data_IF_240992828488
#
_entry.id   IF_240992828488
#
_cell.length_a   1.000
_cell.length_b   1.000
_cell.length_c   1.000
_cell.angle_alpha   90.00
_cell.angle_beta   90.00
_cell.angle_gamma   90.00
#
_symmetry.space_group_name_H-M   'P 1'
#
loop_
_entity.id
_entity.type
_entity.pdbx_description
1 polymer ?
#
# COMPACT_ATOMS: atom_id res chain seq x y z
N UNK A 1 -19.61 -27.56 65.23
CA UNK A 1 -19.88 -26.75 63.98
C UNK A 1 -18.27 -25.96 63.40
N UNK A 2 -17.99 -26.39 62.29
CA UNK A 2 -17.21 -25.92 61.22
C UNK A 2 -17.55 -24.95 60.45
N UNK A 3 -16.92 -23.52 60.32
CA UNK A 3 -17.18 -23.08 59.20
C UNK A 3 -16.41 -23.19 58.06
N UNK A 4 -16.67 -23.08 57.04
CA UNK A 4 -15.96 -23.21 55.50
C UNK A 4 -15.84 -21.68 54.82
N UNK A 5 -14.87 -21.04 55.05
CA UNK A 5 -14.40 -19.95 54.19
C UNK A 5 -14.09 -19.82 53.34
N UNK A 6 -15.17 -19.84 51.94
CA UNK A 6 -15.05 -19.34 50.86
C UNK A 6 -14.20 -18.12 50.49
N UNK A 7 -12.94 -18.62 49.97
CA UNK A 7 -12.56 -17.08 49.11
C UNK A 7 -12.38 -17.05 47.67
N UNK A 8 -13.27 -16.02 46.98
CA UNK A 8 -13.41 -16.14 45.99
C UNK A 8 -12.47 -14.80 45.69
N UNK A 9 -11.38 -15.23 44.81
CA UNK A 9 -10.46 -14.77 44.34
C UNK A 9 -11.08 -13.93 42.89
N UNK A 10 -11.44 -12.39 43.00
CA UNK A 10 -11.46 -11.83 41.91
C UNK A 10 -10.39 -11.39 40.91
N UNK A 11 -9.96 -12.23 39.88
CA UNK A 11 -9.13 -12.09 38.72
C UNK A 11 -9.67 -10.93 38.13
N UNK A 12 -8.85 -10.04 38.18
CA UNK A 12 -8.94 -8.90 37.29
C UNK A 12 -8.25 -8.96 35.82
N UNK A 13 -8.63 -9.43 35.05
CA UNK A 13 -8.02 -9.35 33.72
C UNK A 13 -8.16 -7.78 33.52
N UNK A 14 -6.94 -7.35 32.94
CA UNK A 14 -6.95 -6.08 32.50
C UNK A 14 -6.71 -6.73 31.20
N UNK A 15 -8.05 -5.70 30.30
CA UNK A 15 -8.25 -5.94 29.03
C UNK A 15 -6.97 -5.03 28.42
N UNK A 16 -5.96 -5.52 28.29
CA UNK A 16 -5.20 -4.55 27.60
C UNK A 16 -5.77 -4.34 26.05
N UNK A 17 -6.65 -3.75 25.49
CA UNK A 17 -6.68 -3.13 23.85
C UNK A 17 -5.30 -3.53 23.65
N UNK A 18 -4.75 -4.28 22.49
CA UNK A 18 -3.73 -4.37 22.00
C UNK A 18 -4.05 -3.50 20.71
N UNK A 19 -3.08 -2.05 21.06
CA UNK A 19 -3.24 -1.23 20.28
C UNK A 19 -2.35 -1.59 18.80
N UNK A 20 -2.85 -2.24 17.57
CA UNK A 20 -1.99 -3.02 16.13
C UNK A 20 -0.64 -1.64 16.05
N UNK A 21 -0.03 -2.18 16.13
CA UNK A 21 1.39 -1.33 15.70
C UNK A 21 0.58 -0.47 14.26
N UNK A 22 1.09 0.93 14.32
CA UNK A 22 1.05 1.39 13.00
C UNK A 22 1.45 0.95 11.72
N UNK A 23 0.54 1.19 10.79
CA UNK A 23 1.12 0.51 9.34
C UNK A 23 2.28 1.62 9.12
N UNK A 24 3.41 0.75 8.58
CA UNK A 24 4.42 1.79 8.64
C UNK A 24 4.02 2.56 6.83
N UNK A 25 4.42 3.64 6.38
CA UNK A 25 4.41 4.51 5.13
C UNK A 25 4.44 3.43 4.06
N UNK A 26 4.48 3.61 3.19
CA UNK A 26 4.79 2.26 1.49
C UNK A 26 6.44 3.49 1.62
N UNK A 27 6.74 4.63 2.08
CA UNK A 27 7.96 4.69 1.59
C UNK A 27 9.11 3.77 1.71
N UNK A 28 9.02 3.52 2.56
CA UNK A 28 10.00 2.14 3.38
C UNK A 28 10.39 1.12 2.17
N UNK A 29 9.81 0.97 1.12
CA UNK A 29 9.82 0.58 0.10
C UNK A 29 10.60 1.06 -0.89
N UNK A 30 10.61 2.21 -1.10
CA UNK A 30 11.41 2.90 -1.61
C UNK A 30 13.04 3.47 -1.20
N UNK A 31 13.06 3.36 0.26
CA UNK A 31 14.50 3.39 0.86
C UNK A 31 15.51 2.40 0.26
N UNK A 32 14.97 1.57 0.22
CA UNK A 32 16.27 0.10 0.01
C UNK A 32 16.62 -0.06 -1.72
N UNK A 33 17.31 0.41 -2.01
CA UNK A 33 17.45 0.17 -3.81
C UNK A 33 18.14 -1.08 -3.58
N UNK A 34 18.78 -1.70 -2.93
CA UNK A 34 18.61 -3.04 -3.22
C UNK A 34 17.95 -4.63 -3.40
N UNK A 35 16.93 -3.67 -3.12
CA UNK A 35 15.45 -4.87 -3.31
C UNK A 35 15.06 -5.21 -4.73
N UNK A 36 15.40 -4.20 -5.81
CA UNK A 36 15.18 -4.59 -6.71
C UNK A 36 15.81 -5.96 -7.54
N UNK A 37 16.91 -6.46 -6.61
CA UNK A 37 18.12 -7.82 -7.22
C UNK A 37 17.23 -8.85 -6.49
N UNK A 38 16.05 -8.53 -5.58
CA UNK A 38 15.62 -9.91 -5.08
C UNK A 38 14.10 -9.95 -5.39
N UNK A 39 13.76 -11.17 -5.41
CA UNK A 39 12.53 -11.81 -5.06
C UNK A 39 11.69 -11.28 -3.92
N UNK A 40 10.08 -11.03 -4.54
CA UNK A 40 8.87 -10.03 -3.62
C UNK A 40 8.94 -11.09 -2.36
N UNK A 41 9.42 -12.26 -2.13
CA UNK A 41 9.17 -12.93 -0.92
C UNK A 41 10.52 -11.96 0.18
N UNK A 42 11.41 -11.75 -0.72
CA UNK A 42 12.46 -11.48 0.24
C UNK A 42 12.44 -10.08 0.77
N UNK A 43 11.68 -9.15 -0.11
CA UNK A 43 11.09 -8.11 0.29
C UNK A 43 10.55 -7.78 0.58
N UNK A 44 9.69 -8.89 0.74
CA UNK A 44 8.35 -8.70 1.91
C UNK A 44 8.44 -9.14 3.48
N UNK A 45 9.85 -10.33 3.51
CA UNK A 45 10.07 -10.76 4.84
C UNK A 45 10.14 -9.92 6.40
N UNK A 46 10.68 -8.73 6.10
CA UNK A 46 10.66 -7.45 7.05
C UNK A 46 9.28 -6.37 7.17
N UNK A 47 8.82 -6.61 6.49
CA UNK A 47 7.39 -5.65 5.92
C UNK A 47 5.94 -6.56 6.18
N UNK A 48 5.84 -7.48 6.95
CA UNK A 48 4.93 -8.27 7.30
C UNK A 48 3.47 -6.86 7.93
N UNK A 49 3.80 -5.92 8.73
CA UNK A 49 2.89 -4.71 9.13
C UNK A 49 2.16 -4.28 7.84
N UNK A 50 2.46 -4.37 6.81
CA UNK A 50 1.89 -3.68 5.25
C UNK A 50 1.20 -4.74 5.14
N UNK A 51 0.67 -6.03 5.49
CA UNK A 51 -0.49 -6.82 4.73
C UNK A 51 -0.37 -7.20 3.94
N UNK A 52 0.54 -7.31 3.30
CA UNK A 52 0.67 -8.34 1.81
C UNK A 52 0.04 -9.77 1.86
N UNK A 53 -0.40 -10.24 1.27
CA UNK A 53 -0.97 -11.64 0.71
C UNK A 53 -0.59 -11.93 -0.90
N UNK A 54 -0.20 -13.83 -1.15
CA UNK A 54 0.05 -13.46 -2.46
C UNK A 54 -1.53 -13.63 -3.57
N UNK A 55 -0.73 -13.03 -4.48
CA UNK A 55 -2.04 -13.08 -5.53
C UNK A 55 -1.78 -14.58 -6.08
N UNK A 56 -0.92 -15.25 -5.88
CA UNK A 56 -1.18 -16.83 -6.70
C UNK A 56 -0.24 -18.08 -5.73
N UNK A 57 -0.17 -19.25 -6.50
CA UNK A 57 0.43 -20.00 -5.53
C UNK A 57 2.55 -20.25 -5.56
N UNK A 58 2.49 -19.51 -6.95
CA UNK A 58 3.87 -19.44 -6.95
C UNK A 58 4.90 -18.17 -6.17
N UNK A 59 4.03 -17.59 -5.92
CA UNK A 59 4.20 -16.18 -5.09
C UNK A 59 5.37 -15.33 -5.62
N UNK A 60 5.02 -14.80 -6.69
CA UNK A 60 5.34 -14.08 -8.28
C UNK A 60 5.11 -12.63 -7.45
N UNK A 61 3.72 -12.45 -7.03
CA UNK A 61 3.38 -11.13 -7.19
C UNK A 61 2.64 -11.00 -5.79
N UNK A 62 2.26 -9.70 -5.19
CA UNK A 62 1.79 -9.86 -3.88
C UNK A 62 1.01 -8.96 -3.69
N UNK A 63 -0.55 -8.92 -3.18
CA UNK A 63 -1.52 -7.57 -3.10
C UNK A 63 -1.61 -7.22 -1.28
N UNK A 64 -1.82 -5.80 -1.44
CA UNK A 64 -2.24 -5.35 -0.21
C UNK A 64 -3.38 -4.48 -0.14
N UNK A 65 -4.40 -4.84 0.72
CA UNK A 65 -5.79 -3.72 0.61
C UNK A 65 -5.87 -3.07 2.19
N UNK A 66 -4.84 -3.45 3.06
CA UNK A 66 -5.15 -3.03 4.36
C UNK A 66 -5.26 -1.84 4.58
N UNK A 67 -6.70 -1.58 5.62
CA UNK A 67 -7.06 -0.21 6.01
C UNK A 67 -5.64 0.21 6.88
N UNK A 68 -4.82 1.74 6.80
CA UNK A 68 -4.19 2.71 7.04
C UNK A 68 -2.99 2.43 6.23
N UNK A 69 -2.84 1.67 5.16
CA UNK A 69 -2.17 1.94 4.17
C UNK A 69 -2.18 3.48 3.47
N UNK A 70 -0.60 4.03 3.82
CA UNK A 70 0.11 5.49 3.20
C UNK A 70 0.75 5.33 2.41
N UNK A 71 0.88 6.29 1.46
CA UNK A 71 2.50 6.82 1.22
C UNK A 71 2.27 8.52 0.87
N UNK A 72 3.64 8.65 1.40
CA UNK A 72 3.66 10.00 1.99
C UNK A 72 2.93 10.54 3.19
N UNK A 73 2.70 9.66 3.92
CA UNK A 73 1.36 9.98 4.45
C UNK A 73 -0.22 10.14 3.92
N UNK A 74 -0.15 10.36 2.42
CA UNK A 74 -1.55 10.32 1.73
C UNK A 74 -2.01 8.68 1.91
N UNK A 75 -3.48 9.00 2.26
CA UNK A 75 -3.87 7.38 2.30
C UNK A 75 -3.91 7.06 0.48
N UNK A 76 -3.89 5.54 0.70
CA UNK A 76 -3.44 4.87 -0.80
C UNK A 76 -5.02 3.40 -0.59
N UNK A 77 -5.33 2.89 -1.81
CA UNK A 77 -6.53 1.82 -1.56
C UNK A 77 -6.06 0.71 -1.62
N UNK A 78 -4.68 0.80 -2.51
CA UNK A 78 -4.35 -1.00 -2.93
C UNK A 78 -2.89 -0.70 -3.44
N UNK A 79 -1.81 -1.79 -3.27
CA UNK A 79 -0.56 -1.47 -3.57
C UNK A 79 -0.81 -3.25 -4.16
N UNK A 80 0.27 -3.30 -5.43
CA UNK A 80 0.42 -4.37 -5.81
C UNK A 80 1.88 -4.88 -5.83
N UNK A 81 2.95 -5.37 -5.72
CA UNK A 81 3.82 -5.86 -5.88
C UNK A 81 4.32 -6.66 -6.96
N UNK A 82 4.91 -6.43 -8.40
CA UNK A 82 5.33 -7.45 -9.31
C UNK A 82 6.57 -8.11 -9.39
N UNK A 83 6.49 -9.27 -9.66
CA UNK A 83 7.67 -9.92 -10.38
C UNK A 83 7.32 -9.91 -11.46
N UNK A 84 9.12 -9.80 -12.37
CA UNK A 84 9.53 -10.59 -13.86
C UNK A 84 11.02 -11.14 -13.76
N UNK A 85 11.16 -12.36 -14.43
CA UNK A 85 12.18 -12.71 -14.05
C UNK A 85 12.78 -13.12 -12.36
N UNK A 86 12.04 -13.50 -11.65
CA UNK A 86 12.26 -13.61 -10.55
C UNK A 86 12.53 -12.78 -9.56
N UNK A 87 12.48 -11.88 -9.90
CA UNK A 87 12.56 -10.23 -9.24
C UNK A 87 11.70 -9.37 -8.88
N UNK A 88 11.72 -8.24 -8.08
CA UNK A 88 10.69 -7.27 -8.07
C UNK A 88 10.99 -6.63 -9.02
N UNK A 89 10.18 -6.21 -10.14
CA UNK A 89 9.63 -5.53 -11.46
C UNK A 89 9.13 -4.32 -11.46
N UNK A 90 8.24 -4.15 -10.65
CA UNK A 90 7.59 -2.71 -10.24
C UNK A 90 6.40 -2.64 -8.90
N UNK A 91 5.79 -1.34 -8.50
CA UNK A 91 4.60 -1.73 -7.45
C UNK A 91 4.11 -0.39 -8.45
N UNK A 92 2.73 -1.22 -8.35
CA UNK A 92 1.25 -0.34 -8.37
C UNK A 92 0.46 -0.14 -7.32
N UNK A 93 0.53 1.20 -7.64
CA UNK A 93 -0.21 2.12 -6.37
C UNK A 93 -1.45 2.25 -6.93
N UNK A 94 -2.57 1.56 -6.28
CA UNK A 94 -3.87 2.85 -6.61
C UNK A 94 -4.28 3.26 -5.88
N UNK A 95 -4.32 4.88 -5.94
CA UNK A 95 -4.56 5.93 -4.67
C UNK A 95 -5.99 5.59 -4.65
N UNK A 96 -7.02 5.27 -5.51
CA UNK A 96 -8.43 5.30 -5.74
C UNK A 96 -9.22 3.89 -6.62
N UNK A 97 -10.05 3.16 -5.98
CA UNK A 97 -10.51 2.12 -6.61
C UNK A 97 -12.04 2.17 -6.44
N UNK A 98 -12.88 2.55 -7.49
CA UNK A 98 -14.27 3.17 -7.27
C UNK A 98 -14.73 1.73 -6.63
N UNK A 99 -15.71 1.55 -5.92
CA UNK A 99 -16.07 0.14 -4.82
C UNK A 99 -15.50 -0.16 -3.97
N UNK A 100 -14.30 -0.88 -4.35
CA UNK A 100 -12.80 -0.61 -3.27
C UNK A 100 -13.11 0.34 -2.40
N UNK A 101 -12.68 1.29 -3.03
CA UNK A 101 -12.89 2.15 -1.51
C UNK A 101 -13.87 3.34 -1.44
N UNK A 102 -15.17 2.89 -1.95
CA UNK A 102 -16.68 3.36 -1.90
C UNK A 102 -16.43 4.36 -2.94
N UNK A 103 -17.54 5.44 -2.64
CA UNK A 103 -18.04 5.63 -3.95
C UNK A 103 -17.56 7.49 -3.65
N UNK A 104 -17.03 8.54 -4.88
CA UNK A 104 -16.48 9.21 -4.07
C UNK A 104 -17.01 10.49 -5.76
N UNK A 105 -16.98 11.86 -5.29
CA UNK A 105 -17.58 12.57 -6.14
C UNK A 105 -16.43 13.40 -6.67
N UNK A 106 -17.19 13.47 -8.49
CA UNK A 106 -16.19 13.31 -9.63
C UNK A 106 -15.37 14.67 -8.90
N UNK A 107 -16.07 16.14 -8.53
CA UNK A 107 -14.84 17.14 -7.49
C UNK A 107 -13.41 16.40 -6.80
N UNK A 108 -14.39 16.02 -5.66
CA UNK A 108 -13.33 15.35 -5.12
C UNK A 108 -12.03 14.38 -5.54
N UNK A 109 -12.71 13.84 -6.64
CA UNK A 109 -11.47 12.79 -7.01
C UNK A 109 -10.86 13.61 -8.20
N UNK A 110 -10.77 14.61 -8.43
CA UNK A 110 -9.92 15.77 -9.47
C UNK A 110 -8.92 16.56 -8.34
N UNK A 111 -9.73 16.71 -7.36
CA UNK A 111 -8.95 17.28 -6.58
C UNK A 111 -7.58 16.15 -5.59
N UNK A 112 -8.27 14.87 -5.67
CA UNK A 112 -7.41 14.11 -4.87
C UNK A 112 -6.18 13.87 -5.96
N UNK A 113 -6.36 13.45 -7.48
CA UNK A 113 -5.60 13.47 -8.84
C UNK A 113 -4.44 14.82 -8.77
N UNK A 114 -4.75 15.93 -8.64
CA UNK A 114 -4.32 17.03 -8.75
C UNK A 114 -3.40 16.74 -7.35
N UNK A 115 -3.60 16.48 -6.23
CA UNK A 115 -2.54 16.40 -4.97
C UNK A 115 -1.67 15.59 -4.69
N UNK A 116 -2.09 14.49 -6.26
CA UNK A 116 -0.67 13.19 -6.00
C UNK A 116 0.00 13.76 -7.17
N UNK A 117 -0.64 14.54 -8.18
CA UNK A 117 0.80 15.09 -9.38
C UNK A 117 1.47 16.46 -8.60
N UNK A 118 0.84 17.00 -7.49
CA UNK A 118 1.48 18.27 -6.76
C UNK A 118 2.76 17.27 -6.06
N UNK A 119 2.61 16.32 -5.04
CA UNK A 119 3.37 15.48 -4.75
C UNK A 119 4.39 14.59 -5.21
N UNK A 120 4.08 13.94 -6.52
CA UNK A 120 4.98 13.97 -7.21
C UNK A 120 5.87 14.53 -7.73
N UNK A 121 5.48 15.65 -8.13
CA UNK A 121 6.22 17.13 -8.61
C UNK A 121 7.43 17.26 -7.78
N UNK A 122 6.81 17.23 -6.52
CA UNK A 122 7.52 18.21 -5.10
C UNK A 122 8.71 16.58 -4.93
N UNK A 123 8.49 15.59 -4.99
CA UNK A 123 9.29 14.59 -4.52
C UNK A 123 10.21 13.71 -5.41
N UNK A 124 9.62 13.95 -6.55
CA UNK A 124 10.88 13.48 -7.86
C UNK A 124 11.58 14.87 -8.63
N UNK A 125 11.26 15.94 -8.13
CA UNK A 125 11.37 17.47 -8.81
C UNK A 125 11.42 17.25 -10.34
N UNK A 126 10.57 16.73 -11.26
CA UNK A 126 10.31 16.42 -12.39
C UNK A 126 8.83 16.46 -12.27
N UNK A 127 8.54 17.20 -13.18
CA UNK A 127 6.74 17.59 -14.11
C UNK A 127 6.09 16.33 -14.39
N UNK A 128 6.64 15.16 -14.55
CA UNK A 128 5.89 14.17 -15.71
C UNK A 128 5.76 14.02 -16.67
N UNK A 129 6.31 13.21 -18.03
CA UNK A 129 5.74 13.76 -19.22
C UNK A 129 3.77 13.17 -19.46
N UNK A 130 2.81 13.69 -19.47
CA UNK A 130 1.87 13.53 -20.03
C UNK A 130 1.54 13.08 -21.12
N UNK A 131 1.46 11.84 -21.04
CA UNK A 131 0.72 10.55 -22.27
C UNK A 131 -0.68 10.78 -22.92
N UNK A 132 -0.12 10.99 -24.19
CA UNK A 132 -2.06 10.82 -24.74
C UNK A 132 -3.11 9.50 -23.90
N UNK A 133 -4.29 10.10 -24.45
CA UNK A 133 -5.49 9.44 -23.68
C UNK A 133 -5.92 8.08 -24.27
N UNK A 134 -4.89 8.22 -25.30
CA UNK A 134 -5.13 7.03 -26.58
C UNK A 134 -4.15 6.59 -26.37
N UNK A 135 -3.38 5.16 -26.33
CA UNK A 135 -2.51 4.28 -26.67
C UNK A 135 -2.97 3.23 -28.04
N UNK A 136 -1.86 3.29 -28.82
CA UNK A 136 -2.41 2.86 -30.12
C UNK A 136 -2.20 1.67 -29.70
N UNK A 137 -3.53 0.71 -30.25
CA UNK A 137 -4.02 -0.78 -29.49
C UNK A 137 -4.74 -0.75 -28.31
N UNK A 138 -5.15 0.05 -27.06
CA UNK A 138 -5.74 0.38 -26.14
C UNK A 138 -7.58 0.68 -26.51
N UNK A 139 -8.61 0.14 -26.08
CA UNK A 139 -9.72 -0.01 -25.89
C UNK A 139 -10.48 1.41 -24.79
N UNK A 140 -9.32 1.62 -24.09
CA UNK A 140 -10.04 2.32 -22.98
C UNK A 140 -8.94 3.93 -22.95
N UNK A 141 -9.43 5.04 -22.82
CA UNK A 141 -8.79 6.08 -22.76
C UNK A 141 -8.30 6.31 -21.47
N UNK A 142 -7.44 6.79 -21.10
CA UNK A 142 -6.77 7.15 -19.70
C UNK A 142 -5.63 8.57 -19.85
N UNK A 143 -5.96 8.71 -18.73
CA UNK A 143 -4.87 10.56 -18.58
C UNK A 143 -3.65 9.65 -18.04
N UNK A 144 -2.51 9.83 -18.68
CA UNK A 144 -1.43 9.77 -18.07
C UNK A 144 -0.02 11.16 -17.81
N UNK A 145 0.48 10.26 -16.62
CA UNK A 145 1.51 11.03 -16.30
C UNK A 145 2.99 10.28 -16.00
N UNK A 146 4.19 10.12 -16.71
CA UNK A 146 4.75 9.17 -16.93
C UNK A 146 6.55 10.07 -16.56
N UNK A 147 6.70 9.57 -14.93
CA UNK A 147 8.45 9.92 -14.40
C UNK A 147 9.45 9.10 -14.96
N UNK A 148 10.45 9.33 -16.00
CA UNK A 148 11.20 8.92 -15.73
C UNK A 148 12.66 8.49 -14.81
N UNK A 149 12.20 8.20 -13.67
CA UNK A 149 13.66 7.93 -13.16
C UNK A 149 14.55 8.33 -13.81
N UNK A 150 16.04 9.02 -13.41
CA UNK A 150 17.57 9.33 -13.88
C UNK A 150 18.11 7.60 -13.31
N UNK A 151 18.56 7.01 -14.30
CA UNK A 151 19.00 6.27 -14.26
C UNK A 151 20.54 6.06 -13.49
#
# INVERSE_FOLDING_TARGET
MRRLYLILTLCLSAQGSALSAPVPDLEVLFLDASMWDKPVGEVLSDRKPLGFHWLSKERNDARSTRRGLRLWNLPVGETILRSREGKLHSFDISIYNRGDNGEMAEESFKGLTEKWHELLVEKTSLEGEKMSRAQKGSVVSADRWVWKCPG
#
